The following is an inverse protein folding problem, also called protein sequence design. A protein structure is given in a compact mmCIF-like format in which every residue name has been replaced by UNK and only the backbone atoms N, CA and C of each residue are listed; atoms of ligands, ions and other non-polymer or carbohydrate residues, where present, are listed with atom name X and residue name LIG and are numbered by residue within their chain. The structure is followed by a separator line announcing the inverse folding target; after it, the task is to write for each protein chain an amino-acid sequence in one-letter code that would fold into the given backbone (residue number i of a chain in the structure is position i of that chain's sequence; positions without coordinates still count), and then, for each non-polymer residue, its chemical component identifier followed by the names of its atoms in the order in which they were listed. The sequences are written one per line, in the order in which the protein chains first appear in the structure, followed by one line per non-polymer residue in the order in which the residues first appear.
data_IF_600417187436
#
_entry.id   IF_600417187436
#
_cell.length_a   1.000
_cell.length_b   1.000
_cell.length_c   1.000
_cell.angle_alpha   90.00
_cell.angle_beta   90.00
_cell.angle_gamma   90.00
#
_symmetry.space_group_name_H-M   'P 1'
#
loop_
_entity.id
_entity.type
_entity.pdbx_description
1 polymer ?
#
# COMPACT_ATOMS: atom_id res chain seq x y z
N UNK A 1 -6.72 5.68 -31.13
CA UNK A 1 -7.44 5.69 -29.89
C UNK A 1 -6.95 4.93 -28.99
N UNK A 2 -5.71 4.82 -28.45
CA UNK A 2 -5.60 3.56 -27.16
C UNK A 2 -5.54 4.36 -25.81
N UNK A 3 -5.28 5.72 -25.57
CA UNK A 3 -5.32 6.52 -24.06
C UNK A 3 -5.93 6.31 -23.08
N UNK A 4 -7.77 6.38 -23.37
CA UNK A 4 -8.46 6.35 -22.90
C UNK A 4 -9.27 5.19 -21.94
N UNK A 5 -8.71 3.75 -22.44
CA UNK A 5 -8.83 2.58 -22.10
C UNK A 5 -7.76 2.38 -20.71
N UNK A 6 -6.66 2.70 -21.01
CA UNK A 6 -5.34 2.68 -20.40
C UNK A 6 -5.57 3.33 -19.24
N UNK A 7 -5.87 4.86 -19.05
CA UNK A 7 -6.03 5.64 -18.67
C UNK A 7 -7.23 5.36 -17.32
N UNK A 8 -8.32 4.90 -18.14
CA UNK A 8 -9.14 4.83 -17.06
C UNK A 8 -8.82 3.45 -16.38
N UNK A 9 -7.96 2.48 -16.55
CA UNK A 9 -7.58 1.25 -16.24
C UNK A 9 -6.63 1.65 -14.51
N UNK A 10 -5.86 2.63 -15.01
CA UNK A 10 -4.65 3.15 -14.26
C UNK A 10 -5.89 3.75 -13.01
N UNK A 11 -6.63 4.82 -13.40
CA UNK A 11 -7.49 5.31 -12.34
C UNK A 11 -7.92 4.22 -11.62
N UNK A 12 -9.04 3.29 -12.39
CA UNK A 12 -10.31 2.35 -11.07
C UNK A 12 -8.86 1.41 -10.10
N UNK A 13 -7.61 0.96 -10.87
CA UNK A 13 -6.44 0.28 -10.20
C UNK A 13 -6.13 1.53 -8.99
N UNK A 14 -5.92 3.06 -9.22
CA UNK A 14 -5.54 3.69 -8.18
C UNK A 14 -6.74 3.76 -7.17
N UNK A 15 -7.76 4.32 -7.43
CA UNK A 15 -9.04 4.36 -6.46
C UNK A 15 -9.13 2.79 -5.98
N UNK A 16 -9.29 1.86 -6.25
CA UNK A 16 -9.39 0.55 -5.82
C UNK A 16 -8.10 0.20 -4.50
N UNK A 17 -6.83 0.30 -5.24
CA UNK A 17 -5.42 0.70 -4.10
C UNK A 17 -5.69 1.90 -3.21
N UNK A 18 -6.15 3.07 -3.23
CA UNK A 18 -6.41 3.65 -2.11
C UNK A 18 -7.51 3.35 -0.98
N UNK A 19 -8.21 2.93 -1.42
CA UNK A 19 -9.39 2.20 -0.72
C UNK A 19 -9.03 0.98 0.10
N UNK A 20 -8.22 0.08 -0.55
CA UNK A 20 -7.68 -1.07 0.08
C UNK A 20 -6.89 -0.56 1.29
N UNK A 21 -5.58 0.40 0.71
CA UNK A 21 -4.91 1.42 1.61
C UNK A 21 -5.89 2.00 3.14
N UNK A 22 -6.64 2.41 3.03
CA UNK A 22 -7.60 2.92 3.93
C UNK A 22 -8.20 1.85 4.80
N UNK A 23 -8.65 0.62 4.00
CA UNK A 23 -9.45 -0.28 4.87
C UNK A 23 -8.40 -0.82 5.59
N UNK A 24 -7.31 -0.93 5.51
CA UNK A 24 -6.10 -1.50 5.98
C UNK A 24 -5.37 -0.60 7.23
N UNK A 25 -5.31 0.93 7.05
CA UNK A 25 -5.21 1.76 7.78
C UNK A 25 -6.69 1.89 9.03
N UNK A 26 -7.56 1.70 8.63
CA UNK A 26 -8.46 1.55 9.66
C UNK A 26 -9.13 -0.43 10.55
N UNK A 27 -8.37 -1.13 9.53
CA UNK A 27 -8.47 -2.06 10.48
C UNK A 27 -7.05 -2.38 11.59
N UNK A 28 -6.26 -1.76 10.87
CA UNK A 28 -4.60 -1.82 11.78
C UNK A 28 -4.74 -1.79 13.24
N UNK A 29 -5.97 -0.46 14.13
CA UNK A 29 -5.78 -0.57 15.09
C UNK A 29 -6.22 -1.85 16.19
N UNK A 30 -6.90 -3.15 15.07
CA UNK A 30 -7.91 -4.08 15.63
C UNK A 30 -6.46 -4.94 15.79
N UNK A 31 -5.49 -4.97 14.96
CA UNK A 31 -4.37 -6.32 14.74
C UNK A 31 -3.08 -5.76 15.40
N UNK A 32 -2.98 -4.75 16.04
CA UNK A 32 -2.18 -4.01 17.04
C UNK A 32 -2.88 -4.57 18.59
N UNK A 33 -4.31 -4.26 18.44
CA UNK A 33 -4.35 -5.13 19.71
C UNK A 33 -4.58 -6.48 20.21
N UNK A 34 -4.88 -7.45 18.79
CA UNK A 34 -5.22 -8.77 19.05
C UNK A 34 -3.65 -9.08 18.55
N UNK A 35 -2.95 -8.54 18.14
CA UNK A 35 -1.66 -9.12 17.99
C UNK A 35 -0.20 -8.74 18.72
N UNK A 36 -0.55 -7.83 20.06
CA UNK A 36 0.15 -6.91 20.76
C UNK A 36 1.21 -6.38 19.93
N UNK A 37 1.34 -5.85 18.35
CA UNK A 37 2.01 -4.87 17.73
C UNK A 37 2.06 -3.64 18.36
N UNK A 38 3.18 -3.55 18.00
CA UNK A 38 3.70 -2.07 18.04
C UNK A 38 3.89 -1.31 16.62
N UNK A 39 3.55 -2.36 15.64
CA UNK A 39 4.14 -1.94 14.15
C UNK A 39 2.66 -1.19 13.65
N UNK A 40 3.37 0.08 13.02
CA UNK A 40 1.98 0.90 12.35
C UNK A 40 2.11 1.55 11.58
N UNK A 41 1.85 1.31 10.04
CA UNK A 41 2.49 1.59 8.94
C UNK A 41 1.96 3.72 8.12
N UNK A 42 0.52 3.79 9.14
CA UNK A 42 0.71 5.23 9.19
C UNK A 42 1.80 5.94 10.02
N UNK A 43 2.28 5.59 11.16
CA UNK A 43 3.34 6.01 11.88
C UNK A 43 4.58 5.95 11.36
N UNK A 44 5.08 5.02 10.83
CA UNK A 44 6.30 4.75 10.56
C UNK A 44 6.41 5.90 8.99
N UNK A 45 5.36 5.78 8.57
CA UNK A 45 5.08 6.89 6.88
C UNK A 45 5.56 8.22 7.52
N UNK A 46 4.53 8.41 8.57
CA UNK A 46 3.91 10.02 9.13
C UNK A 46 5.69 10.63 9.83
N UNK A 47 6.16 9.88 10.43
CA UNK A 47 7.42 10.48 11.46
C UNK A 47 8.50 10.56 10.95
N UNK A 48 8.79 9.45 9.70
CA UNK A 48 9.74 9.42 8.47
C UNK A 48 9.62 11.13 7.86
N UNK A 49 8.63 11.57 7.68
CA UNK A 49 8.54 12.77 7.04
C UNK A 49 8.33 14.03 8.04
N UNK A 50 7.66 14.16 9.66
CA UNK A 50 6.92 14.93 10.25
C UNK A 50 7.21 14.48 11.50
N UNK A 51 8.59 15.27 12.37
CA UNK A 51 8.19 14.73 13.71
C UNK A 51 7.28 15.32 14.46
N UNK A 52 6.40 15.84 13.92
CA UNK A 52 5.43 16.94 14.91
C UNK A 52 3.81 16.26 14.91
N UNK A 53 3.43 16.54 15.64
CA UNK A 53 1.91 16.41 15.76
C UNK A 53 0.96 16.19 14.67
N UNK A 54 1.23 16.91 13.32
CA UNK A 54 0.80 16.14 12.19
C UNK A 54 0.93 15.35 11.45
N UNK A 55 2.13 14.58 12.06
CA UNK A 55 3.17 12.92 11.58
C UNK A 55 1.73 11.95 10.95
N UNK A 56 0.65 12.14 11.70
CA UNK A 56 -1.00 11.07 11.70
C UNK A 56 -1.43 11.37 10.13
N UNK A 57 -1.58 12.77 9.77
CA UNK A 57 -2.09 13.23 8.79
C UNK A 57 -1.83 12.89 7.61
N UNK A 58 0.03 13.08 8.01
CA UNK A 58 1.21 13.09 6.46
C UNK A 58 0.83 11.56 6.37
N UNK A 59 1.47 10.50 7.17
CA UNK A 59 1.27 9.23 7.06
C UNK A 59 0.25 8.55 6.79
N UNK A 60 -1.59 9.16 6.76
CA UNK A 60 -1.83 8.21 6.20
C UNK A 60 -2.42 8.88 4.80
N UNK A 61 -1.83 10.34 4.56
CA UNK A 61 -1.83 10.80 3.00
C UNK A 61 -0.71 9.40 1.96
N UNK A 62 0.32 8.97 3.07
CA UNK A 62 0.90 8.99 2.25
C UNK A 62 0.76 7.08 1.88
N UNK A 63 0.45 6.68 3.13
CA UNK A 63 -0.35 5.19 3.30
C UNK A 63 -1.34 5.35 1.93
N UNK A 64 -2.28 5.97 1.35
CA UNK A 64 -3.42 6.10 0.54
C UNK A 64 -2.65 6.38 -0.86
N UNK A 65 -1.88 7.18 -0.92
CA UNK A 65 -1.21 7.52 -2.11
C UNK A 65 -0.13 6.31 -2.19
N UNK A 66 0.73 5.55 -1.47
CA UNK A 66 1.13 4.40 -1.88
C UNK A 66 0.42 3.02 -2.42
N UNK A 67 -0.44 2.75 -1.64
CA UNK A 67 -1.93 2.21 -2.02
C UNK A 67 -2.43 2.41 -3.28
N UNK A 68 -2.63 3.82 -3.55
CA UNK A 68 -2.91 4.37 -4.99
C UNK A 68 -2.01 3.72 -6.11
N UNK A 69 -0.77 3.89 -5.74
CA UNK A 69 0.45 3.76 -7.06
C UNK A 69 0.44 2.34 -7.21
N UNK A 70 0.58 1.42 -6.32
CA UNK A 70 0.45 0.06 -6.24
C UNK A 70 -0.79 -0.33 -6.63
N UNK A 71 -1.99 -0.02 -6.40
CA UNK A 71 -2.95 -0.49 -7.27
C UNK A 71 -2.80 -0.23 -8.90
N UNK A 72 -2.76 0.90 -9.21
CA UNK A 72 -2.37 1.49 -10.67
C UNK A 72 -1.08 0.62 -11.42
N UNK A 73 -0.10 0.37 -10.76
CA UNK A 73 0.93 -0.69 -11.20
C UNK A 73 -0.21 -2.11 -11.53
N UNK A 74 -0.54 -2.29 -10.41
CA UNK A 74 -1.21 -3.61 -10.55
C UNK A 74 -2.61 -4.02 -11.55
N UNK A 75 -3.30 -3.34 -11.61
CA UNK A 75 -4.06 -3.33 -12.75
C UNK A 75 -3.93 -3.14 -14.12
N UNK A 76 -2.42 -2.09 -13.87
CA UNK A 76 -1.80 -2.35 -15.78
C UNK A 76 -0.98 -4.05 -15.78
N UNK A 77 -0.39 -4.49 -14.87
CA UNK A 77 0.65 -5.59 -15.02
C UNK A 77 -0.18 -7.08 -14.07
N UNK A 78 -1.19 -6.98 -13.67
CA UNK A 78 -1.74 -8.41 -12.96
C UNK A 78 -1.93 -9.01 -14.36
N UNK A 79 -2.81 -8.16 -15.18
CA UNK A 79 -3.94 -9.40 -16.73
C UNK A 79 -2.45 -10.22 -17.02
N UNK A 80 -1.67 -9.61 -17.48
CA UNK A 80 -0.28 -10.02 -17.95
C UNK A 80 0.37 -11.00 -16.97
N UNK A 81 -0.32 -11.90 -15.99
CA UNK A 81 1.03 -12.56 -15.42
C UNK A 81 0.05 -13.93 -15.89
N UNK A 82 1.09 -15.04 -16.32
CA UNK A 82 0.66 -16.53 -16.59
C UNK A 82 0.19 -16.88 -15.22
N UNK A 83 -0.91 -15.99 -14.45
CA UNK A 83 -1.38 -16.87 -13.02
C UNK A 83 -2.97 -16.88 -12.82
N UNK A 84 -3.84 -17.61 -12.39
CA UNK A 84 -5.20 -17.93 -12.44
C UNK A 84 -5.49 -16.10 -11.35
N UNK A 85 -6.54 -15.63 -12.21
CA UNK A 85 -6.85 -14.93 -11.35
C UNK A 85 -6.92 -14.46 -10.00
N UNK A 86 -7.21 -15.43 -9.36
CA UNK A 86 -7.52 -15.82 -8.02
C UNK A 86 -5.87 -15.43 -6.66
N UNK A 87 -4.99 -15.49 -7.35
CA UNK A 87 -3.69 -15.51 -7.20
C UNK A 87 -2.88 -14.73 -7.51
N UNK A 88 -3.21 -13.45 -8.57
CA UNK A 88 -2.31 -12.36 -8.78
C UNK A 88 -2.26 -11.41 -7.77
N UNK A 89 -3.20 -11.03 -6.92
CA UNK A 89 -3.31 -10.63 -5.76
C UNK A 89 -1.85 -10.83 -4.34
N UNK A 90 -2.29 -12.35 -4.34
CA UNK A 90 -1.98 -12.82 -3.16
C UNK A 90 0.08 -12.71 -3.85
N UNK A 91 0.10 -12.79 -4.82
CA UNK A 91 1.55 -12.97 -5.79
C UNK A 91 2.26 -11.90 -6.11
N UNK A 92 1.53 -10.40 -6.27
CA UNK A 92 2.08 -9.44 -5.89
C UNK A 92 1.94 -8.75 -4.53
N UNK A 93 1.19 -9.30 -3.65
CA UNK A 93 1.70 -8.74 -2.52
C UNK A 93 3.01 -9.21 -1.73
N UNK A 94 3.28 -11.11 -1.78
CA UNK A 94 4.39 -11.46 -1.99
C UNK A 94 5.67 -11.12 -2.23
N UNK A 95 5.28 -10.85 -3.64
CA UNK A 95 6.47 -9.90 -4.55
C UNK A 95 6.77 -8.67 -4.44
N UNK A 96 5.98 -7.88 -3.82
CA UNK A 96 6.43 -6.39 -3.06
C UNK A 96 7.40 -6.83 -1.88
N UNK A 97 6.32 -7.92 -0.64
CA UNK A 97 7.35 -7.74 0.81
C UNK A 97 8.39 -8.24 0.51
N UNK A 98 8.81 -9.63 -0.43
CA UNK A 98 10.35 -9.82 -0.60
C UNK A 98 11.36 -8.48 -1.21
N UNK A 99 10.33 -8.08 -1.94
CA UNK A 99 11.28 -6.47 -2.93
C UNK A 99 11.62 -5.99 -1.55
N UNK A 100 10.74 -5.13 -1.05
CA UNK A 100 10.76 -4.52 0.17
C UNK A 100 11.08 -4.30 1.68
N UNK A 101 11.41 -5.60 1.97
CA UNK A 101 11.71 -6.15 3.11
C UNK A 101 13.17 -5.78 3.12
N UNK A 102 14.10 -5.48 2.73
CA UNK A 102 15.57 -4.76 2.58
C UNK A 102 15.80 -3.65 3.14
N UNK A 103 14.34 -2.56 3.24
CA UNK A 103 13.68 -1.38 3.38
C UNK A 103 13.83 -1.64 5.34
N UNK A 104 13.26 -2.57 5.68
CA UNK A 104 13.05 -2.60 7.04
C UNK A 104 14.17 -2.09 8.28
N UNK A 105 15.43 -2.45 7.48
CA UNK A 105 16.86 -1.68 8.38
C UNK A 105 16.81 -0.26 8.33
N UNK A 106 16.04 0.24 7.35
CA UNK A 106 15.68 2.07 7.40
C UNK A 106 14.50 2.19 8.23
N UNK A 107 13.77 1.53 8.78
CA UNK A 107 12.63 1.57 10.11
C UNK A 107 13.01 1.55 11.03
N UNK A 108 13.82 0.75 11.45
CA UNK A 108 14.34 0.36 12.95
C UNK A 108 14.52 1.57 13.68
N UNK A 109 14.60 2.85 13.34
CA UNK A 109 15.08 3.90 13.39
C UNK A 109 13.83 5.19 14.37
N UNK A 110 12.81 4.27 14.07
CA UNK A 110 11.22 5.12 14.20
C UNK A 110 10.34 4.67 15.06
#
# INVERSE_FOLDING_TARGET
MGNGNVSNRTLKGALAGAAAALAWALQQPLDKLVFRSRYDDVELLGRAVRPDAGWYRAGLVLHLQNGALFGAVYANLAPGLPLPPVLRGPAAGVAEHIALWPLVGLTDRF
#
